data_IF_407415903556
#
_entry.id   IF_407415903556
#
_cell.length_a   1.000
_cell.length_b   1.000
_cell.length_c   1.000
_cell.angle_alpha   90.00
_cell.angle_beta   90.00
_cell.angle_gamma   90.00
#
_symmetry.space_group_name_H-M   'P 1'
#
loop_
_entity.id
_entity.type
_entity.pdbx_description
1 polymer ?
#
# COMPACT_ATOMS: atom_id res chain seq x y z
N UNK A 1 -17.07 -27.07 -17.97
CA UNK A 1 -17.98 -26.05 -18.45
C UNK A 1 -16.84 -24.75 -18.50
N UNK A 2 -17.31 -24.40 -19.34
CA UNK A 2 -16.15 -22.94 -19.81
C UNK A 2 -17.12 -21.82 -19.38
N UNK A 3 -16.51 -21.26 -17.94
CA UNK A 3 -16.90 -20.01 -17.13
C UNK A 3 -16.71 -18.83 -18.00
N UNK A 4 -17.35 -17.93 -18.69
CA UNK A 4 -17.05 -17.12 -19.59
C UNK A 4 -16.81 -15.84 -18.60
N UNK A 5 -17.15 -15.56 -17.29
CA UNK A 5 -16.81 -14.82 -16.31
C UNK A 5 -15.16 -14.35 -16.02
N UNK A 6 -14.60 -13.16 -15.88
CA UNK A 6 -14.12 -12.18 -16.00
C UNK A 6 -13.66 -12.10 -14.13
N UNK A 7 -13.41 -12.72 -13.55
CA UNK A 7 -13.26 -12.06 -11.69
C UNK A 7 -12.25 -11.21 -11.72
N UNK A 8 -12.75 -10.16 -11.22
CA UNK A 8 -12.03 -9.07 -10.86
C UNK A 8 -11.98 -9.54 -8.81
N UNK A 9 -10.40 -9.56 -8.93
CA UNK A 9 -9.90 -9.30 -7.12
C UNK A 9 -9.47 -8.27 -6.90
N UNK A 10 -10.41 -7.70 -5.71
CA UNK A 10 -9.52 -6.68 -5.07
C UNK A 10 -9.39 -6.68 -3.74
N UNK A 11 -8.89 -7.87 -3.43
CA UNK A 11 -8.10 -8.55 -2.48
C UNK A 11 -7.94 -9.73 -2.38
N UNK A 12 -6.71 -10.24 -2.66
CA UNK A 12 -6.40 -11.62 -2.86
C UNK A 12 -5.69 -12.07 -1.36
N UNK A 13 -6.93 -13.29 -0.75
CA UNK A 13 -6.33 -13.56 -0.13
C UNK A 13 -4.51 -14.56 0.50
N UNK A 14 -4.16 -14.23 1.73
CA UNK A 14 -2.94 -14.38 2.02
C UNK A 14 -2.09 -14.04 1.38
N UNK A 15 -2.33 -12.74 0.44
CA UNK A 15 -1.31 -11.87 -0.01
C UNK A 15 0.23 -11.92 0.58
N UNK A 16 -0.09 -11.93 1.67
CA UNK A 16 1.24 -11.30 2.30
C UNK A 16 2.12 -12.65 2.98
N UNK A 17 1.40 -13.47 2.50
CA UNK A 17 2.48 -15.03 2.67
C UNK A 17 2.69 -15.93 1.77
N UNK A 18 3.17 -14.92 0.89
CA UNK A 18 3.86 -14.81 -0.52
C UNK A 18 5.53 -15.48 -0.73
N UNK A 19 5.82 -15.92 0.46
CA UNK A 19 6.99 -16.26 0.82
C UNK A 19 7.10 -16.94 2.06
N UNK A 20 8.11 -18.45 2.67
CA UNK A 20 8.87 -18.74 3.44
C UNK A 20 9.48 -18.38 3.93
N UNK A 21 9.56 -17.63 5.12
CA UNK A 21 10.58 -17.20 6.16
C UNK A 21 11.18 -18.16 6.97
N UNK A 22 10.74 -18.69 7.38
CA UNK A 22 11.29 -19.87 8.71
C UNK A 22 10.48 -21.02 8.65
N UNK A 23 11.02 -22.06 9.10
CA UNK A 23 10.73 -23.47 8.85
C UNK A 23 9.27 -23.82 9.15
N UNK A 24 8.72 -23.03 9.71
CA UNK A 24 7.48 -23.18 10.41
C UNK A 24 6.22 -22.43 9.50
N UNK A 25 6.79 -21.40 8.68
CA UNK A 25 5.74 -20.54 7.67
C UNK A 25 5.24 -21.38 6.61
N UNK A 26 3.97 -21.11 6.06
CA UNK A 26 3.27 -21.91 4.67
C UNK A 26 3.12 -21.03 3.94
N UNK A 27 3.83 -21.00 2.58
CA UNK A 27 3.13 -20.27 1.92
C UNK A 27 1.74 -20.76 0.98
N UNK A 28 1.26 -19.63 1.47
CA UNK A 28 -0.35 -20.36 1.59
C UNK A 28 -1.22 -19.73 0.54
N UNK A 29 -0.25 -18.27 -0.25
CA UNK A 29 -0.88 -17.81 -1.33
C UNK A 29 -0.62 -18.98 -2.48
N UNK A 30 0.24 -19.95 -2.87
CA UNK A 30 0.29 -21.03 -3.64
C UNK A 30 -1.34 -21.46 -3.62
N UNK A 31 -2.20 -22.06 -2.13
CA UNK A 31 -3.21 -22.29 -2.56
C UNK A 31 -4.30 -22.07 -3.01
N UNK A 32 -4.10 -20.56 -2.45
CA UNK A 32 -5.28 -19.72 -3.38
C UNK A 32 -4.41 -19.35 -5.10
N UNK A 33 -3.45 -19.13 -5.30
CA UNK A 33 -3.25 -19.38 -6.90
C UNK A 33 -3.87 -20.80 -7.47
N UNK A 34 -3.52 -21.71 -6.89
CA UNK A 34 -4.13 -23.24 -7.41
C UNK A 34 -5.50 -23.02 -7.79
N UNK A 35 -6.21 -22.59 -6.21
CA UNK A 35 -7.70 -22.92 -6.64
C UNK A 35 -8.44 -22.04 -7.81
N UNK A 36 -8.08 -20.69 -8.10
CA UNK A 36 -7.89 -20.10 -8.72
C UNK A 36 -7.71 -20.08 -10.14
N UNK A 37 -6.64 -20.98 -10.74
CA UNK A 37 -5.88 -21.18 -12.06
C UNK A 37 -6.97 -22.98 -12.10
N UNK A 38 -7.33 -23.81 -11.29
CA UNK A 38 -8.11 -24.74 -11.34
C UNK A 38 -9.57 -24.49 -12.00
N UNK A 39 -10.30 -23.20 -11.65
CA UNK A 39 -11.18 -22.46 -12.22
C UNK A 39 -11.75 -22.17 -13.20
N UNK A 40 -10.19 -22.14 -14.08
CA UNK A 40 -9.70 -22.49 -15.53
C UNK A 40 -10.50 -21.02 -16.59
N UNK A 41 -10.50 -19.91 -15.58
CA UNK A 41 -11.16 -18.42 -16.22
C UNK A 41 -10.25 -17.86 -17.70
N UNK A 42 -11.00 -17.59 -18.12
CA UNK A 42 -10.58 -16.61 -19.83
C UNK A 42 -8.85 -15.86 -19.33
N UNK A 43 -9.51 -14.67 -18.03
CA UNK A 43 -8.51 -14.33 -17.35
C UNK A 43 -9.20 -13.89 -15.98
N UNK A 44 -8.20 -13.41 -15.36
CA UNK A 44 -8.21 -13.12 -13.64
C UNK A 44 -7.91 -11.34 -13.60
N UNK A 45 -8.69 -10.68 -13.30
CA UNK A 45 -7.99 -9.10 -13.01
C UNK A 45 -7.83 -8.84 -11.60
N UNK A 46 -6.55 -8.44 -11.16
CA UNK A 46 -6.40 -8.29 -9.66
C UNK A 46 -5.91 -6.92 -9.47
N UNK A 47 -6.72 -6.27 -8.76
CA UNK A 47 -6.38 -4.61 -8.19
C UNK A 47 -5.37 -4.72 -7.55
N UNK A 48 -4.20 -4.15 -7.63
CA UNK A 48 -3.09 -3.66 -6.83
C UNK A 48 -2.53 -5.20 -5.71
N UNK A 49 -1.60 -5.78 -6.23
CA UNK A 49 -1.26 -7.22 -5.91
C UNK A 49 -0.59 -6.73 -4.74
N UNK A 50 -0.22 -7.26 -3.77
CA UNK A 50 0.53 -7.21 -2.55
C UNK A 50 2.00 -7.52 -3.05
N UNK A 51 2.36 -8.44 -4.28
CA UNK A 51 3.58 -8.68 -4.36
C UNK A 51 3.59 -8.98 -6.28
N UNK A 52 4.70 -9.13 -6.61
CA UNK A 52 4.80 -9.72 -7.95
C UNK A 52 4.46 -11.62 -7.81
N UNK A 53 4.90 -12.43 -6.99
CA UNK A 53 4.83 -13.17 -6.77
C UNK A 53 3.24 -13.67 -7.07
N UNK A 54 2.05 -12.69 -6.92
CA UNK A 54 0.73 -12.72 -7.15
C UNK A 54 0.24 -13.70 -8.22
N UNK A 55 1.37 -12.11 -9.33
CA UNK A 55 0.93 -12.42 -10.45
C UNK A 55 2.10 -13.72 -11.40
N UNK A 56 2.81 -13.48 -10.69
CA UNK A 56 3.77 -15.55 -11.05
C UNK A 56 2.60 -16.52 -11.22
N UNK A 57 2.33 -16.46 -10.10
CA UNK A 57 1.53 -17.79 -9.26
C UNK A 57 0.23 -18.07 -10.24
N UNK A 58 -0.38 -17.05 -10.43
CA UNK A 58 -1.86 -17.09 -10.99
C UNK A 58 -1.41 -16.60 -12.71
N UNK A 59 -2.66 -18.18 -13.61
CA UNK A 59 -2.57 -18.10 -14.82
C UNK A 59 -3.23 -17.16 -15.46
N UNK A 60 -2.97 -16.41 -16.30
CA UNK A 60 -3.68 -15.48 -17.31
C UNK A 60 -4.12 -14.29 -16.59
N UNK A 61 -3.35 -13.36 -15.54
CA UNK A 61 -3.65 -13.06 -14.69
C UNK A 61 -3.61 -11.41 -15.65
N UNK A 62 -4.21 -10.38 -14.81
CA UNK A 62 -4.13 -9.02 -15.55
C UNK A 62 -3.71 -8.14 -14.40
N UNK A 63 -3.07 -7.69 -14.47
CA UNK A 63 -2.74 -6.36 -12.79
C UNK A 63 -3.45 -5.02 -13.66
N UNK A 64 -4.27 -4.66 -12.73
CA UNK A 64 -4.71 -3.03 -12.48
C UNK A 64 -3.86 -2.28 -11.65
N UNK A 65 -3.24 -1.36 -11.79
CA UNK A 65 -2.80 -0.50 -10.21
C UNK A 65 -3.75 0.42 -9.72
N UNK A 66 -3.71 0.79 -8.68
CA UNK A 66 -4.38 1.59 -8.45
C UNK A 66 -4.41 3.18 -8.53
N UNK A 67 -3.33 4.04 -9.44
CA UNK A 67 -3.30 5.02 -9.50
C UNK A 67 -4.82 5.90 -10.22
N UNK A 68 -5.11 5.55 -10.95
CA UNK A 68 -6.65 6.09 -11.29
C UNK A 68 -7.71 6.54 -10.13
N UNK A 69 -7.69 5.41 -9.29
CA UNK A 69 -8.45 5.91 -7.81
C UNK A 69 -7.67 6.72 -6.56
N UNK A 70 -6.47 6.56 -6.59
CA UNK A 70 -5.79 7.62 -6.08
C UNK A 70 -5.58 9.11 -6.38
N UNK A 71 -5.48 9.55 -8.24
CA UNK A 71 -5.86 10.43 -8.48
C UNK A 71 -6.96 11.25 -8.19
N UNK A 72 -7.99 10.49 -8.35
CA UNK A 72 -9.27 11.02 -7.91
C UNK A 72 -9.06 11.60 -6.75
N UNK A 73 -8.73 10.65 -5.54
CA UNK A 73 -8.50 11.26 -4.28
C UNK A 73 -7.63 12.41 -4.45
N UNK A 74 -6.57 12.79 -5.00
CA UNK A 74 -5.76 13.83 -4.63
C UNK A 74 -6.28 14.88 -5.65
N UNK A 75 -6.66 14.65 -6.76
CA UNK A 75 -7.49 15.89 -7.63
C UNK A 75 -9.03 16.55 -6.62
N UNK A 76 -9.62 15.85 -6.07
CA UNK A 76 -10.55 16.34 -4.37
C UNK A 76 -9.73 16.94 -3.51
N UNK A 77 -8.76 16.55 -2.67
CA UNK A 77 -8.09 17.15 -2.11
C UNK A 77 -7.30 18.77 -2.90
N UNK A 78 -7.09 18.74 -3.59
CA UNK A 78 -6.38 20.08 -4.55
C UNK A 78 -7.86 20.44 -5.12
N UNK A 79 -8.85 20.58 -5.16
CA UNK A 79 -10.76 20.83 -5.65
C UNK A 79 -11.01 21.76 -4.28
N UNK A 80 -10.68 21.21 -3.41
CA UNK A 80 -11.16 21.91 -2.06
C UNK A 80 -9.98 22.70 -1.35
N UNK A 81 -8.78 23.21 -2.19
CA UNK A 81 -7.66 24.30 -1.89
C UNK A 81 -6.89 23.83 -0.55
N UNK A 82 -6.59 22.60 -0.57
CA UNK A 82 -5.60 22.04 -0.04
C UNK A 82 -4.48 21.38 -1.28
N UNK A 83 -2.90 21.31 -0.51
CA UNK A 83 -2.04 20.41 -1.36
C UNK A 83 -1.89 19.07 -0.69
N UNK A 84 -1.74 18.45 -1.41
CA UNK A 84 -1.28 16.91 -1.08
C UNK A 84 -0.13 16.53 -1.12
N UNK A 85 0.05 15.52 0.16
CA UNK A 85 1.38 14.82 0.20
C UNK A 85 0.92 13.34 0.34
N UNK A 86 2.22 13.06 0.09
CA UNK A 86 1.44 11.45 -0.42
C UNK A 86 2.42 10.89 1.09
N UNK A 87 1.57 10.16 1.41
CA UNK A 87 2.49 8.92 2.56
C UNK A 87 2.75 7.81 2.85
N UNK A 88 3.30 7.43 2.81
CA UNK A 88 3.68 5.65 2.52
C UNK A 88 4.09 5.28 3.76
N UNK A 89 3.34 4.08 4.37
CA UNK A 89 3.32 3.63 5.89
C UNK A 89 4.83 2.95 5.95
N UNK A 90 5.23 2.50 4.86
CA UNK A 90 6.57 1.58 5.23
C UNK A 90 7.46 2.19 3.75
N UNK A 91 9.06 1.66 3.32
CA UNK A 91 9.54 1.64 2.35
C UNK A 91 8.78 0.89 1.07
N UNK A 92 8.41 -0.57 1.48
CA UNK A 92 7.69 -1.56 0.37
C UNK A 92 6.99 -0.52 -0.04
N UNK A 93 5.77 -0.40 0.72
CA UNK A 93 5.04 0.58 -0.08
C UNK A 93 5.39 1.81 -0.58
N UNK A 94 5.91 2.71 -0.48
CA UNK A 94 6.85 3.60 -1.09
C UNK A 94 7.43 3.39 -2.15
N UNK A 95 8.10 1.88 -2.65
CA UNK A 95 8.37 1.72 -3.43
C UNK A 95 7.46 1.74 -4.83
N UNK A 96 6.45 0.83 -4.07
CA UNK A 96 5.41 0.56 -5.07
C UNK A 96 4.98 1.72 -5.80
N UNK A 97 4.87 2.37 -5.04
CA UNK A 97 3.59 4.13 -5.91
C UNK A 97 4.59 5.26 -6.48
N UNK A 98 5.71 5.35 -5.36
CA UNK A 98 6.75 6.39 -5.90
C UNK A 98 7.02 6.87 -7.41
N UNK A 99 7.18 5.90 -7.72
CA UNK A 99 7.70 6.04 -9.42
C UNK A 99 6.13 6.36 -10.59
N UNK A 100 5.11 6.20 -9.86
CA UNK A 100 3.85 6.55 -10.53
C UNK A 100 3.30 8.04 -10.02
N UNK A 101 3.69 8.59 -8.95
CA UNK A 101 3.08 9.50 -8.24
C UNK A 101 4.41 10.86 -8.52
N UNK A 102 5.00 10.62 -9.06
CA UNK A 102 6.78 11.50 -8.86
C UNK A 102 6.36 13.27 -8.69
N UNK A 103 5.25 13.86 -9.37
CA UNK A 103 4.47 14.95 -9.42
C UNK A 103 4.28 15.58 -8.07
N UNK A 104 4.08 14.45 -6.98
CA UNK A 104 3.53 15.22 -5.47
C UNK A 104 4.76 14.74 -4.42
N UNK A 105 4.89 15.88 -3.45
CA UNK A 105 6.28 15.33 -2.15
C UNK A 105 5.39 14.23 -1.66
N UNK A 106 5.97 13.61 -0.84
CA UNK A 106 6.37 12.56 0.15
C UNK A 106 6.93 12.04 1.25
N UNK A 107 6.44 11.04 1.75
CA UNK A 107 6.97 10.79 3.33
C UNK A 107 6.65 9.22 3.12
N UNK A 108 7.69 8.66 4.03
CA UNK A 108 7.40 7.18 4.38
C UNK A 108 8.00 6.86 5.69
N UNK A 109 6.91 5.78 6.22
CA UNK A 109 7.37 5.49 8.05
C UNK A 109 8.92 4.42 7.69
N UNK A 110 9.74 5.06 8.54
CA UNK A 110 10.50 3.89 8.93
C UNK A 110 10.52 3.43 10.34
N UNK A 111 10.14 2.17 10.66
CA UNK A 111 9.87 1.59 12.18
C UNK A 111 11.23 1.51 12.83
N UNK A 112 11.51 2.50 13.57
CA UNK A 112 12.33 2.32 14.59
C UNK A 112 12.39 1.02 15.64
N UNK A 113 13.22 -0.13 15.72
CA UNK A 113 13.17 -1.07 16.26
C UNK A 113 14.63 -0.82 17.53
N UNK A 114 13.88 -1.80 18.28
CA UNK A 114 15.42 -1.77 19.44
C UNK A 114 15.55 -2.88 19.10
N UNK A 115 17.21 -2.78 18.53
CA UNK A 115 18.25 -4.19 17.98
C UNK A 115 17.83 -5.63 19.16
N UNK A 116 18.01 -5.11 20.66
CA UNK A 116 17.92 -6.24 21.65
C UNK A 116 16.78 -6.93 21.24
N UNK A 117 15.61 -5.89 21.68
CA UNK A 117 13.78 -6.97 22.19
C UNK A 117 13.23 -7.12 20.54
N UNK A 118 13.94 -6.48 19.16
CA UNK A 118 12.95 -6.35 18.08
C UNK A 118 11.54 -5.05 18.27
N UNK A 119 11.17 -4.89 19.56
CA UNK A 119 10.20 -4.15 19.87
C UNK A 119 10.52 -2.79 19.12
N UNK A 120 8.65 -2.68 18.30
CA UNK A 120 8.84 -1.06 17.76
C UNK A 120 8.75 0.57 18.57
N UNK A 121 10.17 1.10 18.60
CA UNK A 121 10.24 1.69 19.64
C UNK A 121 9.52 3.23 19.33
N UNK A 122 9.27 3.48 17.81
CA UNK A 122 8.53 4.70 17.11
C UNK A 122 8.32 4.65 15.61
N UNK A 123 8.43 5.44 14.97
CA UNK A 123 8.20 5.62 13.17
C UNK A 123 8.97 6.81 13.06
N UNK A 124 9.84 6.86 12.47
CA UNK A 124 11.14 7.75 12.05
C UNK A 124 9.93 8.36 10.31
N UNK A 125 10.05 9.31 10.25
CA UNK A 125 9.61 10.17 8.80
C UNK A 125 10.50 10.23 8.25
N UNK A 126 10.59 10.02 6.88
CA UNK A 126 11.98 10.08 5.84
C UNK A 126 10.72 10.72 4.62
N UNK A 127 12.12 11.07 3.66
CA UNK A 127 11.48 12.04 2.51
C UNK A 127 11.79 13.66 2.52
N UNK A 128 10.77 14.05 1.68
CA UNK A 128 10.51 15.34 1.38
C UNK A 128 10.31 16.23 2.49
N UNK A 129 11.13 16.05 3.98
CA UNK A 129 10.03 16.84 5.39
C UNK A 129 10.27 18.08 5.06
N UNK A 130 11.79 18.79 4.75
CA UNK A 130 11.89 20.46 4.88
C UNK A 130 11.00 20.99 3.53
N UNK A 131 10.83 20.68 2.19
CA UNK A 131 9.86 20.58 1.42
C UNK A 131 8.56 21.26 2.16
N UNK A 132 7.89 20.21 2.28
CA UNK A 132 6.57 19.78 3.45
C UNK A 132 6.31 20.82 4.74
N UNK A 133 7.31 21.46 4.91
CA UNK A 133 7.23 22.42 5.63
C UNK A 133 7.16 23.87 5.54
N UNK A 134 7.01 23.79 4.71
CA UNK A 134 6.90 25.29 3.72
C UNK A 134 5.50 25.39 2.82
N UNK A 135 5.01 24.22 3.15
CA UNK A 135 3.44 23.92 2.35
C UNK A 135 2.24 24.40 3.40
N UNK A 136 1.35 25.45 2.37
CA UNK A 136 0.70 25.96 3.09
C UNK A 136 -0.75 25.06 2.93
N UNK A 137 -1.63 24.40 3.74
CA UNK A 137 -2.74 23.77 3.93
C UNK A 137 -1.81 22.13 3.91
N UNK A 138 -1.33 21.87 4.45
CA UNK A 138 -0.68 20.45 3.76
C UNK A 138 -2.35 19.18 4.14
N UNK A 139 -2.34 18.73 3.33
CA UNK A 139 -2.96 16.94 3.49
C UNK A 139 -2.01 15.75 3.20
N UNK A 140 -1.84 15.32 4.33
CA UNK A 140 -1.38 13.85 3.85
C UNK A 140 -2.51 12.56 3.56
N UNK A 141 -2.00 12.27 2.27
CA UNK A 141 -2.97 11.25 1.81
C UNK A 141 -2.20 9.87 2.15
N UNK A 142 -2.47 9.04 2.99
CA UNK A 142 -2.14 7.63 3.34
C UNK A 142 -2.64 6.61 2.33
N UNK A 143 -1.60 6.12 1.85
CA UNK A 143 -1.87 4.88 0.99
C UNK A 143 -0.75 4.04 1.20
N UNK A 144 -1.91 2.56 1.19
CA UNK A 144 -1.38 0.96 1.61
C UNK A 144 -1.52 0.28 0.77
N UNK A 145 -1.53 -1.08 0.54
CA UNK A 145 -1.86 -2.48 -0.34
C UNK A 145 -3.14 -3.11 0.39
N UNK A 146 -3.07 -3.06 1.77
CA UNK A 146 -3.70 -3.86 3.06
C UNK A 146 -4.36 -3.09 4.51
N UNK A 147 -5.28 -3.01 4.72
CA UNK A 147 -5.55 -2.47 5.77
C UNK A 147 -5.80 -3.82 6.78
N UNK A 148 -5.16 -4.28 7.69
CA UNK A 148 -5.75 -5.34 8.07
C UNK A 148 -6.95 -4.84 9.97
N UNK A 149 -6.27 -4.25 10.73
CA UNK A 149 -6.58 -3.64 12.08
C UNK A 149 -6.48 -1.89 12.40
N UNK A 150 -6.17 -1.55 10.80
CA UNK A 150 -5.65 -0.48 11.21
C UNK A 150 -4.52 0.19 11.90
N UNK A 151 -3.88 -0.37 12.92
CA UNK A 151 -2.46 -0.47 13.33
C UNK A 151 -1.24 0.76 12.85
N UNK A 152 -1.07 0.27 11.70
CA UNK A 152 0.02 0.81 10.62
C UNK A 152 -0.50 2.62 10.25
N UNK A 153 -1.69 2.56 9.78
CA UNK A 153 -2.36 3.87 9.60
C UNK A 153 -2.66 5.04 11.16
N UNK A 154 -3.29 4.17 12.16
CA UNK A 154 -3.18 4.80 13.29
C UNK A 154 -1.78 5.39 13.87
N UNK A 155 -0.30 4.61 14.13
CA UNK A 155 0.46 5.14 14.20
C UNK A 155 1.19 5.84 13.43
N UNK A 156 1.18 5.83 12.13
CA UNK A 156 1.51 6.77 11.26
C UNK A 156 0.64 8.07 11.08
N UNK A 157 -0.72 8.31 11.24
CA UNK A 157 -1.46 9.18 12.18
C UNK A 157 -0.55 10.08 12.94
N UNK A 158 -0.54 9.25 14.02
CA UNK A 158 -0.32 9.77 14.98
C UNK A 158 1.57 10.61 14.92
N UNK A 159 2.55 9.72 14.03
CA UNK A 159 3.67 10.50 13.85
C UNK A 159 3.46 11.38 12.84
N UNK A 160 2.69 11.54 12.31
CA UNK A 160 2.50 12.73 11.40
C UNK A 160 2.04 13.79 11.71
N UNK A 161 0.94 13.69 13.22
CA UNK A 161 0.56 15.30 13.76
C UNK A 161 1.76 15.64 14.40
N UNK A 162 2.33 14.59 15.19
CA UNK A 162 3.44 15.27 16.06
C UNK A 162 4.74 16.02 15.38
N UNK A 163 4.95 15.34 14.25
CA UNK A 163 5.94 16.09 13.34
C UNK A 163 5.10 17.09 12.41
N UNK A 164 4.06 17.38 12.41
CA UNK A 164 3.03 18.79 11.27
C UNK A 164 1.78 18.85 12.21
N UNK A 165 1.16 19.41 13.37
CA UNK A 165 0.40 19.59 13.83
C UNK A 165 -0.80 20.30 13.21
N UNK A 166 -0.17 21.13 12.05
CA UNK A 166 -1.24 21.85 11.71
C UNK A 166 -2.10 21.59 10.60
N UNK A 167 -1.31 20.49 9.67
CA UNK A 167 -1.51 19.23 8.61
C UNK A 167 -3.39 18.49 9.25
N UNK A 168 -3.76 18.05 7.81
CA UNK A 168 -4.82 17.63 7.72
C UNK A 168 -4.45 15.94 7.11
N UNK A 169 -5.40 15.07 7.62
CA UNK A 169 -4.64 13.20 7.23
C UNK A 169 -5.88 12.77 6.34
N UNK A 170 -5.89 12.19 5.39
CA UNK A 170 -7.22 11.25 4.70
C UNK A 170 -6.32 9.71 4.39
N UNK A 171 -7.16 9.03 4.12
CA UNK A 171 -6.68 7.43 4.14
C UNK A 171 -7.62 6.72 3.72
#
# INVERSE_FOLDING_TARGET
>A
IKFTRFPKVSSVPNARMDRVKNDDEVFTLKWFADFINSLKFEYVTILDPHSNVTSALIDRVKIENPIDHIQIVLNSIENAGYTPILYFPDAGAMKRYEGMLTEYPFLYGEKKRDWETGKILGLDLKGDAQRIEEIENPVFLMIDDICSHGGTFYYSAKALKEAFPNSYINS
#
